data_IF_931896413850
#
_entry.id   IF_931896413850
#
_cell.length_a   1.000
_cell.length_b   1.000
_cell.length_c   1.000
_cell.angle_alpha   90.00
_cell.angle_beta   90.00
_cell.angle_gamma   90.00
#
_symmetry.space_group_name_H-M   'P 1'
#
loop_
_entity.id
_entity.type
_entity.pdbx_description
1 polymer ?
#
# COMPACT_ATOMS: atom_id res chain seq x y z
N UNK A 1 -24.98 32.42 -19.63
CA UNK A 1 -23.52 32.77 -19.46
C UNK A 1 -23.64 32.64 -17.92
N UNK A 2 -24.17 32.95 -17.06
CA UNK A 2 -24.38 32.53 -15.55
C UNK A 2 -24.51 31.62 -14.54
N UNK A 3 -25.09 30.09 -15.61
CA UNK A 3 -25.57 29.24 -15.02
C UNK A 3 -24.13 28.79 -15.61
N UNK A 4 -23.34 28.50 -16.71
CA UNK A 4 -22.22 28.15 -17.09
C UNK A 4 -21.29 28.13 -16.04
N UNK A 5 -20.50 29.51 -15.57
CA UNK A 5 -20.10 30.19 -14.86
C UNK A 5 -20.05 29.63 -13.37
N UNK A 6 -21.35 28.63 -12.79
CA UNK A 6 -21.89 28.29 -11.68
C UNK A 6 -21.04 27.02 -11.84
N UNK A 7 -21.48 26.34 -13.01
CA UNK A 7 -21.00 25.31 -12.98
C UNK A 7 -19.53 25.29 -13.12
N UNK A 8 -18.87 25.83 -13.85
CA UNK A 8 -17.11 26.02 -14.14
C UNK A 8 -16.42 26.28 -12.44
N UNK A 9 -17.09 27.24 -11.76
CA UNK A 9 -16.18 27.53 -10.01
C UNK A 9 -17.49 25.86 -9.49
N UNK A 10 -18.34 25.14 -9.22
CA UNK A 10 -18.55 24.17 -9.15
C UNK A 10 -17.49 23.22 -8.72
N UNK A 11 -17.48 22.80 -10.55
CA UNK A 11 -16.18 21.80 -10.49
C UNK A 11 -14.78 22.25 -10.35
N UNK A 12 -14.56 23.48 -10.18
CA UNK A 12 -13.06 23.94 -10.29
C UNK A 12 -13.13 23.83 -8.06
N UNK A 13 -14.04 23.88 -7.74
CA UNK A 13 -14.25 24.23 -6.55
C UNK A 13 -14.10 22.15 -6.05
N UNK A 14 -14.66 21.03 -6.30
CA UNK A 14 -14.29 20.17 -6.22
C UNK A 14 -13.42 19.47 -6.51
N UNK A 15 -13.04 20.13 -8.07
CA UNK A 15 -11.18 19.66 -8.00
C UNK A 15 -10.29 20.09 -7.03
N UNK A 16 -10.39 21.26 -6.70
CA UNK A 16 -9.62 22.13 -5.23
C UNK A 16 -10.06 20.75 -3.75
N UNK A 17 -10.89 20.80 -4.10
CA UNK A 17 -10.93 19.48 -2.31
C UNK A 17 -10.46 18.32 -2.46
N UNK A 18 -10.67 17.53 -3.76
CA UNK A 18 -9.94 16.07 -4.03
C UNK A 18 -8.47 16.46 -4.22
N UNK A 19 -8.40 17.58 -4.67
CA UNK A 19 -6.45 18.32 -4.82
C UNK A 19 -5.83 17.56 -3.24
N UNK A 20 -6.56 18.34 -2.48
CA UNK A 20 -6.01 18.46 -1.24
C UNK A 20 -6.57 17.29 -0.26
N UNK A 21 -7.41 17.07 -0.56
CA UNK A 21 -7.80 15.41 0.35
C UNK A 21 -7.12 14.48 0.23
N UNK A 22 -6.42 14.69 -0.92
CA UNK A 22 -5.84 13.75 -1.82
C UNK A 22 -6.63 12.09 -2.17
N UNK A 23 -8.01 12.60 -2.57
CA UNK A 23 -9.27 11.63 -2.91
C UNK A 23 -9.07 11.71 -3.91
N UNK A 24 -7.70 11.31 -4.82
CA UNK A 24 -7.85 11.04 -6.41
C UNK A 24 -6.80 9.82 -6.30
N UNK A 25 -6.94 8.99 -7.40
CA UNK A 25 -6.48 7.82 -7.57
C UNK A 25 -5.01 7.80 -8.12
N UNK A 26 -3.56 7.18 -8.03
CA UNK A 26 -2.19 7.22 -8.05
C UNK A 26 -2.56 6.16 -8.94
N UNK A 27 -2.94 5.06 -8.58
CA UNK A 27 -2.68 3.62 -9.38
C UNK A 27 -4.52 3.10 -9.47
N UNK A 28 -4.33 2.09 -10.63
CA UNK A 28 -6.15 1.42 -10.57
C UNK A 28 -5.77 0.29 -10.66
N UNK A 29 -5.69 -0.84 -10.04
CA UNK A 29 -5.58 -1.77 -10.26
C UNK A 29 -6.38 -3.16 -10.37
N UNK A 30 -6.92 -3.25 -11.81
CA UNK A 30 -8.35 -4.17 -11.88
C UNK A 30 -9.45 -3.45 -11.54
N UNK A 31 -9.57 -2.07 -12.05
CA UNK A 31 -10.62 -1.07 -11.73
C UNK A 31 -10.53 -0.40 -10.39
N UNK A 32 -9.55 -1.32 -9.82
CA UNK A 32 -9.82 -1.03 -8.18
C UNK A 32 -8.89 0.73 -7.94
N UNK A 33 -9.20 1.18 -7.30
CA UNK A 33 -8.25 2.71 -7.10
C UNK A 33 -7.31 2.46 -5.52
N UNK A 34 -6.31 3.16 -5.72
CA UNK A 34 -5.15 3.38 -4.68
C UNK A 34 -5.23 5.23 -5.31
N UNK A 35 -6.07 5.47 -3.86
CA UNK A 35 -5.86 6.94 -3.83
C UNK A 35 -4.60 6.92 -3.20
N UNK A 36 -4.33 8.78 -3.59
CA UNK A 36 -2.57 9.35 -3.02
C UNK A 36 -2.37 9.21 -1.53
N UNK A 37 -3.44 9.86 -0.92
CA UNK A 37 -3.49 9.71 0.53
C UNK A 37 -3.14 8.74 1.08
N UNK A 38 -3.29 7.55 0.91
CA UNK A 38 -3.05 6.09 1.01
C UNK A 38 -1.77 6.10 0.60
N UNK A 39 -1.46 6.05 0.17
CA UNK A 39 0.40 6.11 -0.77
C UNK A 39 1.13 6.95 0.35
N UNK A 40 0.97 8.44 0.30
CA UNK A 40 1.54 9.04 1.50
C UNK A 40 1.15 8.63 2.39
N UNK A 41 0.42 7.92 2.92
CA UNK A 41 0.80 7.60 4.81
C UNK A 41 1.70 6.54 4.46
N UNK A 42 1.24 5.53 3.33
CA UNK A 42 2.33 4.34 3.08
C UNK A 42 3.62 4.64 3.07
N UNK A 43 4.14 5.62 2.55
CA UNK A 43 5.67 6.20 2.07
C UNK A 43 6.03 6.84 3.33
N UNK A 44 5.03 7.78 4.20
CA UNK A 44 5.53 7.58 5.73
C UNK A 44 5.51 7.27 6.32
N UNK A 45 5.04 5.83 6.30
CA UNK A 45 5.25 5.01 7.75
C UNK A 45 6.76 3.95 7.22
N UNK A 46 6.69 4.04 5.76
CA UNK A 46 8.05 3.42 5.45
C UNK A 46 9.36 4.24 6.04
N UNK A 47 9.17 5.40 5.50
CA UNK A 47 10.96 6.38 5.96
C UNK A 47 10.44 6.14 7.40
N UNK A 48 9.58 6.27 8.32
CA UNK A 48 9.49 6.20 9.54
C UNK A 48 10.63 4.98 10.41
N UNK A 49 9.52 3.78 9.26
CA UNK A 49 10.46 2.42 9.59
C UNK A 49 11.76 3.07 9.47
N UNK A 50 12.59 3.20 8.41
CA UNK A 50 13.62 3.14 7.90
C UNK A 50 14.55 4.01 9.01
N UNK A 51 14.34 4.86 9.46
CA UNK A 51 14.54 5.78 10.50
C UNK A 51 14.57 5.02 11.80
N UNK A 52 13.48 4.37 12.05
CA UNK A 52 13.16 3.53 13.55
C UNK A 52 14.85 2.47 13.40
N UNK A 53 14.96 2.13 12.00
CA UNK A 53 15.95 0.97 12.20
C UNK A 53 16.98 0.79 12.01
N UNK A 54 17.30 2.43 11.33
CA UNK A 54 18.51 2.61 11.56
C UNK A 54 18.81 3.45 12.96
N UNK A 55 18.14 4.10 13.92
CA UNK A 55 18.48 4.02 15.19
C UNK A 55 18.28 2.92 15.92
N UNK A 56 18.14 1.87 15.50
CA UNK A 56 18.06 0.78 16.35
C UNK A 56 18.94 -0.32 16.06
N UNK A 57 20.24 0.28 15.02
CA UNK A 57 21.36 -0.67 14.67
C UNK A 57 22.39 0.39 15.28
N UNK A 58 21.62 1.53 15.91
CA UNK A 58 23.36 2.68 16.49
C UNK A 58 23.88 3.31 15.26
N UNK A 59 22.41 3.79 14.04
CA UNK A 59 22.67 4.85 13.03
C UNK A 59 21.78 5.79 13.38
N UNK A 60 22.52 7.02 12.76
CA UNK A 60 21.35 8.14 12.50
C UNK A 60 20.15 8.22 11.96
N UNK A 61 19.31 9.58 12.36
CA UNK A 61 17.88 8.83 11.20
C UNK A 61 18.73 10.00 10.06
N UNK A 62 17.78 9.44 8.46
CA UNK A 62 17.64 10.43 7.69
C UNK A 62 17.41 11.16 7.37
N UNK A 63 17.82 12.54 7.08
CA UNK A 63 17.25 13.68 6.63
C UNK A 63 16.85 13.80 5.11
N UNK A 64 15.35 12.89 4.96
CA UNK A 64 14.66 13.16 3.56
C UNK A 64 14.57 14.19 2.86
N UNK A 65 14.61 15.12 3.42
CA UNK A 65 14.74 16.62 2.84
C UNK A 65 15.78 17.20 1.93
N UNK A 66 17.14 16.76 2.41
CA UNK A 66 17.88 16.79 1.65
C UNK A 66 18.37 16.35 0.41
N UNK A 67 19.24 17.02 -0.44
CA UNK A 67 19.25 16.12 -1.78
C UNK A 67 20.13 15.06 -2.09
N UNK A 68 21.14 15.04 -1.37
CA UNK A 68 22.03 13.98 -0.86
C UNK A 68 21.29 12.50 -0.48
N UNK A 69 19.53 12.77 -0.10
CA UNK A 69 18.81 11.75 -0.37
C UNK A 69 17.53 11.41 -1.04
N UNK A 70 18.13 12.42 -1.92
CA UNK A 70 16.74 12.21 -2.95
C UNK A 70 16.53 11.06 -4.02
N UNK A 71 17.35 10.23 -4.08
CA UNK A 71 17.27 8.87 -4.57
C UNK A 71 16.64 7.95 -3.61
N UNK A 72 17.00 7.64 -2.76
CA UNK A 72 16.15 6.82 -1.21
C UNK A 72 15.03 7.35 -1.37
N UNK A 73 14.90 8.47 -1.08
CA UNK A 73 13.31 9.21 -1.06
C UNK A 73 12.33 8.45 -2.48
N UNK A 74 13.13 8.47 -3.72
CA UNK A 74 12.48 8.34 -4.30
C UNK A 74 12.25 6.56 -4.97
N UNK A 75 13.17 5.98 -4.21
CA UNK A 75 13.06 4.05 -4.17
C UNK A 75 11.98 4.23 -3.12
N UNK A 76 11.68 4.85 -1.69
CA UNK A 76 11.04 4.70 -0.85
C UNK A 76 9.74 4.55 -1.44
N UNK A 77 9.21 5.77 -2.63
CA UNK A 77 8.54 6.33 -3.11
C UNK A 77 7.72 4.98 -4.74
N UNK A 78 8.87 4.74 -5.04
CA UNK A 78 8.60 3.54 -5.93
C UNK A 78 8.09 2.26 -5.27
N UNK A 79 8.94 1.67 -3.94
CA UNK A 79 8.63 0.31 -3.76
C UNK A 79 7.50 0.12 -3.28
N UNK A 80 6.51 1.48 -2.29
CA UNK A 80 5.86 1.74 -1.37
C UNK A 80 4.62 1.68 -2.25
N UNK A 81 4.89 2.27 -3.47
CA UNK A 81 3.52 2.28 -4.59
C UNK A 81 3.43 0.89 -5.22
N UNK A 82 4.56 -0.02 -5.13
CA UNK A 82 5.06 -1.40 -5.45
C UNK A 82 4.07 -1.98 -4.41
N UNK A 83 4.36 -2.07 -3.29
CA UNK A 83 3.96 -2.64 -2.35
C UNK A 83 1.96 -2.71 -2.68
N UNK A 84 1.62 -1.63 -2.53
CA UNK A 84 0.20 -1.12 -2.31
C UNK A 84 -0.21 -1.89 -3.78
N UNK A 85 0.26 -1.45 -5.04
CA UNK A 85 -0.58 -2.61 -6.37
C UNK A 85 -0.46 -4.00 -5.92
N UNK A 86 1.06 -4.70 -5.46
CA UNK A 86 0.75 -5.85 -4.54
C UNK A 86 -0.11 -6.66 -3.95
N UNK A 87 -0.28 -6.06 -2.97
CA UNK A 87 -1.61 -5.57 -1.96
C UNK A 87 -2.73 -5.81 -2.63
N UNK A 88 -3.08 -5.33 -3.89
CA UNK A 88 -4.36 -5.09 -4.55
C UNK A 88 -4.52 -6.43 -5.45
N UNK A 89 -3.22 -6.11 -6.17
CA UNK A 89 -3.69 -7.34 -7.10
C UNK A 89 -3.64 -8.69 -5.95
N UNK A 90 -3.35 -9.06 -5.18
CA UNK A 90 -3.10 -10.22 -3.87
C UNK A 90 -4.80 -10.12 -3.61
N UNK A 91 -5.25 -8.92 -3.47
CA UNK A 91 -7.24 -9.03 -2.65
C UNK A 91 -7.57 -9.20 -3.86
N UNK A 92 -7.49 -8.86 -4.64
CA UNK A 92 -8.80 -9.38 -5.84
C UNK A 92 -8.30 -10.54 -6.39
N UNK A 93 -7.56 -10.52 -6.55
CA UNK A 93 -7.58 -12.49 -7.11
C UNK A 93 -7.37 -13.32 -6.44
N UNK A 94 -6.58 -13.36 -4.73
CA UNK A 94 -7.13 -14.12 -3.68
C UNK A 94 -8.47 -14.18 -3.40
N UNK A 95 -9.26 -14.31 -3.69
CA UNK A 95 -10.86 -14.39 -3.51
C UNK A 95 -11.14 -15.40 -4.39
N UNK A 96 -10.54 -15.25 -5.45
CA UNK A 96 -10.91 -16.21 -6.86
C UNK A 96 -10.00 -17.68 -6.98
N UNK A 97 -8.87 -17.60 -5.88
CA UNK A 97 -8.08 -18.94 -5.60
C UNK A 97 -9.35 -19.29 -4.61
N UNK A 98 -9.65 -18.52 -3.49
CA UNK A 98 -10.35 -19.03 -2.59
C UNK A 98 -11.25 -18.28 -1.85
N UNK A 99 -12.80 -18.95 -1.24
CA UNK A 99 -13.63 -17.84 -1.51
C UNK A 99 -14.00 -17.59 -0.05
N UNK A 100 -13.56 -18.06 0.83
CA UNK A 100 -13.43 -17.38 1.96
C UNK A 100 -11.72 -16.84 2.53
N UNK A 101 -10.95 -16.18 1.38
CA UNK A 101 -9.83 -15.63 1.40
C UNK A 101 -9.74 -14.60 2.99
N UNK A 102 -10.84 -13.20 2.29
CA UNK A 102 -10.84 -12.31 3.30
C UNK A 102 -11.16 -13.02 4.71
N UNK A 103 -11.81 -13.56 4.77
CA UNK A 103 -12.31 -14.27 6.02
C UNK A 103 -10.99 -14.56 6.65
N UNK A 104 -10.10 -15.83 6.23
CA UNK A 104 -9.05 -16.25 6.77
C UNK A 104 -8.42 -15.18 6.87
N UNK A 105 -7.99 -14.35 5.86
CA UNK A 105 -7.21 -12.88 6.32
C UNK A 105 -7.12 -12.15 7.33
N UNK A 106 -8.37 -12.02 7.76
CA UNK A 106 -8.90 -11.32 9.09
C UNK A 106 -8.48 -12.02 10.72
N UNK A 107 -8.97 -13.33 10.11
CA UNK A 107 -8.78 -14.20 11.80
C UNK A 107 -7.29 -14.23 11.80
N UNK A 108 -6.37 -14.50 10.73
CA UNK A 108 -5.42 -14.30 11.01
C UNK A 108 -4.46 -13.32 11.54
N UNK A 109 -5.34 -11.84 11.40
CA UNK A 109 -4.69 -10.99 12.01
C UNK A 109 -5.03 -10.51 13.44
N UNK A 110 -6.83 -11.20 13.32
CA UNK A 110 -7.22 -11.18 14.81
C UNK A 110 -6.10 -12.50 15.65
N UNK A 111 -5.57 -13.29 15.24
CA UNK A 111 -5.20 -14.50 15.69
C UNK A 111 -3.41 -13.90 16.44
N UNK A 112 -2.96 -13.17 15.35
CA UNK A 112 -1.48 -12.22 15.68
C UNK A 112 -1.69 -11.03 16.82
N UNK A 113 -2.91 -10.20 16.82
CA UNK A 113 -3.34 -9.79 17.72
C UNK A 113 -3.21 -10.56 19.48
N UNK A 114 -4.24 -11.85 19.58
CA UNK A 114 -4.25 -12.31 20.70
C UNK A 114 -2.78 -12.87 21.22
N UNK A 115 -2.06 -13.38 20.29
CA UNK A 115 -0.64 -13.61 20.26
C UNK A 115 0.45 -12.55 20.94
N UNK A 116 0.45 -11.08 20.16
CA UNK A 116 1.25 -10.37 20.64
C UNK A 116 0.18 -8.93 20.68
N UNK A 117 -0.43 -8.95 22.23
CA UNK A 117 -1.76 -7.62 22.90
C UNK A 117 -0.42 -6.69 22.58
N UNK A 118 0.80 -6.40 23.03
CA UNK A 118 1.31 -5.25 22.59
C UNK A 118 1.69 -4.64 21.11
N UNK A 119 1.59 -5.23 19.75
CA UNK A 119 1.73 -4.87 18.61
C UNK A 119 1.03 -3.48 18.13
N UNK A 120 0.35 -3.37 18.25
CA UNK A 120 -0.21 -1.74 18.15
C UNK A 120 0.54 -0.75 18.95
N UNK A 121 0.93 -0.95 19.98
CA UNK A 121 2.19 -0.04 20.22
C UNK A 121 3.26 0.13 19.68
N UNK A 122 3.61 -1.10 19.33
CA UNK A 122 4.65 -1.07 18.41
C UNK A 122 4.68 -0.87 17.13
N UNK A 123 3.72 -0.99 16.77
CA UNK A 123 3.73 -0.66 15.20
C UNK A 123 3.36 1.09 14.99
N UNK A 124 2.50 1.90 16.48
CA UNK A 124 2.86 3.17 16.53
C UNK A 124 4.16 3.73 16.67
N UNK A 125 4.60 3.31 17.51
CA UNK A 125 6.09 3.28 17.67
C UNK A 125 7.17 4.03 16.61
N UNK A 126 7.24 2.29 15.65
CA UNK A 126 7.68 2.35 14.59
C UNK A 126 7.19 2.81 13.36
N UNK A 127 6.10 3.41 12.86
CA UNK A 127 5.41 3.52 11.87
C UNK A 127 4.61 4.96 12.45
N UNK A 128 4.37 5.26 13.17
CA UNK A 128 3.60 6.26 13.49
C UNK A 128 2.11 6.10 12.92
N UNK A 129 1.82 5.12 12.74
CA UNK A 129 0.40 4.98 12.20
C UNK A 129 -0.52 4.93 13.27
N UNK A 130 -1.75 5.28 13.69
CA UNK A 130 -2.80 4.56 14.55
C UNK A 130 -3.02 3.35 14.12
N UNK A 131 -4.22 2.81 14.66
CA UNK A 131 -4.51 1.48 14.68
C UNK A 131 -5.39 1.18 13.59
N UNK A 132 -6.12 1.74 12.98
CA UNK A 132 -6.82 1.43 11.32
C UNK A 132 -5.86 1.55 10.42
N UNK A 133 -5.34 2.22 10.82
CA UNK A 133 -4.06 2.51 9.20
C UNK A 133 -3.05 1.26 9.30
N UNK A 134 -2.63 1.04 11.02
CA UNK A 134 -1.91 -0.29 11.24
C UNK A 134 -1.80 -1.44 10.86
N UNK A 135 -3.36 -1.34 10.73
CA UNK A 135 -4.14 -2.54 10.32
C UNK A 135 -4.17 -2.98 8.16
N UNK A 136 -5.04 -1.55 8.24
CA UNK A 136 -4.93 -1.80 6.75
C UNK A 136 -3.39 -1.68 5.71
N UNK A 137 -2.57 -0.81 6.90
CA UNK A 137 -1.59 -1.12 5.69
C UNK A 137 -0.38 -2.25 5.58
N UNK A 138 -0.35 -2.97 6.77
CA UNK A 138 0.91 -3.33 7.42
C UNK A 138 0.12 -4.74 7.41
N UNK A 139 -0.18 -5.08 8.70
CA UNK A 139 -1.40 -6.28 9.25
C UNK A 139 -2.15 -7.04 8.34
N UNK A 140 -3.27 -6.35 7.18
CA UNK A 140 -3.89 -6.75 6.69
C UNK A 140 -3.03 -7.51 5.17
N UNK A 141 -2.10 -6.65 5.06
CA UNK A 141 -1.39 -7.01 3.25
C UNK A 141 -0.47 -8.17 3.62
N UNK A 142 -0.40 -8.14 4.88
CA UNK A 142 0.80 -9.86 5.45
C UNK A 142 -0.11 -10.86 5.58
N UNK A 143 -1.13 -10.55 6.40
CA UNK A 143 -2.05 -11.38 6.30
C UNK A 143 -2.59 -12.12 5.10
N UNK A 144 -3.06 -11.64 4.11
CA UNK A 144 -3.69 -11.97 2.90
C UNK A 144 -2.30 -12.82 2.27
N UNK A 145 -0.99 -11.86 2.52
CA UNK A 145 0.33 -12.79 1.82
C UNK A 145 0.50 -14.15 2.28
N UNK A 146 0.40 -14.28 3.61
CA UNK A 146 0.24 -16.06 4.69
C UNK A 146 -0.46 -16.51 4.01
N UNK A 147 -1.84 -15.94 4.00
CA UNK A 147 -2.87 -17.22 4.01
C UNK A 147 -2.76 -17.75 2.65
N UNK A 148 -2.72 -17.06 1.44
CA UNK A 148 -2.17 -17.76 -0.19
C UNK A 148 -0.79 -18.30 0.49
N UNK A 149 0.25 -18.01 0.88
CA UNK A 149 1.29 -18.75 0.86
C UNK A 149 0.92 -20.03 1.41
N UNK A 150 0.44 -20.13 2.58
CA UNK A 150 -0.23 -21.72 3.19
C UNK A 150 -0.99 -22.55 2.52
N UNK A 151 -1.22 -21.66 1.71
CA UNK A 151 -2.89 -22.14 0.94
C UNK A 151 -1.65 -22.86 -0.31
N UNK A 152 -1.00 -21.73 -0.95
CA UNK A 152 -0.29 -23.22 -2.42
C UNK A 152 0.96 -23.86 -1.62
N UNK A 153 1.33 -23.88 -0.30
CA UNK A 153 2.40 -24.72 0.32
C UNK A 153 1.18 -25.95 0.44
N UNK A 154 0.35 -25.89 0.40
CA UNK A 154 -0.40 -27.14 1.29
C UNK A 154 -0.93 -28.20 -0.18
N UNK A 155 -0.92 -26.94 -1.24
CA UNK A 155 -1.50 -28.03 -2.64
C UNK A 155 -0.05 -28.33 -3.36
N UNK A 156 0.74 -28.26 -2.65
CA UNK A 156 1.74 -28.22 -3.75
C UNK A 156 2.10 -27.41 -4.91
N UNK A 157 1.79 -26.11 -4.72
CA UNK A 157 1.98 -25.07 -5.74
C UNK A 157 3.27 -24.05 -5.38
N UNK A 158 3.33 -23.48 -6.04
CA UNK A 158 4.51 -21.95 -5.97
C UNK A 158 3.33 -20.75 -5.67
N UNK A 159 3.67 -20.51 -4.64
CA UNK A 159 2.82 -18.76 -4.16
C UNK A 159 3.77 -18.02 -5.26
N UNK A 160 5.14 -17.99 -5.41
CA UNK A 160 6.04 -16.68 -5.74
C UNK A 160 5.64 -16.56 -7.89
N UNK A 161 5.32 -18.05 -8.37
CA UNK A 161 5.47 -18.47 -9.31
C UNK A 161 3.60 -17.76 -9.59
N UNK A 162 2.87 -17.86 -9.00
CA UNK A 162 1.26 -17.83 -9.17
C UNK A 162 1.31 -15.75 -8.67
N UNK A 163 2.09 -15.56 -8.23
CA UNK A 163 2.19 -14.00 -7.51
C UNK A 163 2.78 -13.05 -9.00
N UNK A 164 3.91 -13.47 -9.51
CA UNK A 164 4.57 -13.22 -10.96
C UNK A 164 3.74 -13.30 -11.89
N UNK A 165 2.69 -13.95 -11.99
CA UNK A 165 1.63 -14.66 -13.11
C UNK A 165 0.40 -13.34 -12.65
N UNK A 166 -0.16 -13.27 -11.80
CA UNK A 166 -0.93 -12.56 -11.79
C UNK A 166 -0.63 -10.76 -11.69
N UNK A 167 0.70 -10.65 -11.49
CA UNK A 167 1.50 -9.03 -11.10
C UNK A 167 0.82 -9.04 -12.88
N UNK A 168 1.71 -9.80 -13.68
CA UNK A 168 1.59 -9.68 -14.97
C UNK A 168 0.02 -9.40 -15.93
N UNK A 169 -0.79 -10.69 -15.71
CA UNK A 169 -1.97 -10.51 -15.59
C UNK A 169 -2.71 -9.20 -15.04
N UNK A 170 -2.59 -8.52 -14.27
CA UNK A 170 -3.67 -7.56 -13.85
C UNK A 170 -3.00 -5.97 -14.45
N UNK A 171 -4.58 -5.42 -14.70
CA UNK A 171 -4.54 -4.13 -15.44
C UNK A 171 -4.16 -3.12 -14.06
N UNK A 172 -2.64 -2.68 -14.77
CA UNK A 172 -2.22 -1.67 -13.37
C UNK A 172 -2.27 -0.19 -14.65
N UNK A 173 -3.04 0.99 -14.04
CA UNK A 173 -2.69 2.03 -14.77
C UNK A 173 -2.62 3.60 -13.33
N UNK A 174 -1.21 3.54 -13.75
CA UNK A 174 -0.80 5.04 -12.93
C UNK A 174 -1.13 5.89 -13.30
N UNK A 175 -1.23 7.02 -12.39
CA UNK A 175 -2.02 8.61 -12.67
C UNK A 175 -1.31 9.36 -11.92
N UNK A 176 -0.44 11.12 -12.51
CA UNK A 176 -0.28 11.78 -11.83
C UNK A 176 1.10 11.49 -10.90
N UNK A 177 2.08 10.53 -10.90
CA UNK A 177 2.98 10.18 -10.63
C UNK A 177 4.29 9.22 -11.72
N UNK A 178 5.54 9.96 -11.29
CA UNK A 178 6.75 9.53 -12.19
C UNK A 178 7.10 8.46 -12.44
N UNK A 179 6.64 7.40 -12.65
CA UNK A 179 6.48 5.78 -12.31
C UNK A 179 6.11 5.42 -13.54
N UNK A 180 6.55 3.94 -13.73
CA UNK A 180 5.57 2.91 -14.84
C UNK A 180 5.24 1.84 -14.45
N UNK A 181 4.39 1.09 -14.40
CA UNK A 181 4.39 -0.50 -13.73
C UNK A 181 5.44 -1.21 -15.02
N UNK A 182 5.76 -2.23 -14.70
CA UNK A 182 6.61 -3.34 -15.35
C UNK A 182 6.22 -4.13 -15.80
N UNK A 183 4.69 -4.86 -14.84
CA UNK A 183 3.98 -5.94 -14.77
C UNK A 183 4.63 -6.74 -13.67
N UNK A 184 5.94 -5.98 -12.75
CA UNK A 184 6.59 -6.73 -11.68
C UNK A 184 6.73 -5.92 -10.65
N UNK A 185 6.89 -4.63 -10.90
CA UNK A 185 7.26 -3.44 -9.80
C UNK A 185 6.57 -2.31 -10.25
N UNK A 186 6.93 -1.05 -10.04
CA UNK A 186 7.00 0.33 -10.09
C UNK A 186 8.28 0.95 -10.51
N UNK A 187 8.55 1.34 -11.49
CA UNK A 187 10.13 1.75 -12.17
C UNK A 187 10.11 3.31 -11.88
#
# INVERSE_FOLDING_TARGET
MMRILILFFFFFGIFAILAITGFYPVALVDGAPIFYRTWKKAENAAIRFVNASAKASGGTSIDFSRQENAELLLSVKRDTLSFLIEDKIISVAGERVWGDFAVRAKQEVEAAFRKNPGVLEGGKAVYNLDRDDFLKLIFMPQARKDVLTETFRARGQNYEEWLRLAKKSASVRLYFVPFKWTGERVE
#
